data_IF_001358652534
#
_entry.id   IF_001358652534
#
_cell.length_a   1.000
_cell.length_b   1.000
_cell.length_c   1.000
_cell.angle_alpha   90.00
_cell.angle_beta   90.00
_cell.angle_gamma   90.00
#
_symmetry.space_group_name_H-M   'P 1'
#
loop_
_entity.id
_entity.type
_entity.pdbx_description
1 polymer ?
#
# COMPACT_ATOMS: atom_id res chain seq x y z
N UNK A 1 -0.68 -46.37 7.68
CA UNK A 1 -0.46 -45.52 6.66
C UNK A 1 -1.14 -44.34 6.88
N UNK A 2 -0.96 -43.80 7.31
CA UNK A 2 -1.47 -42.09 7.74
C UNK A 2 -2.25 -41.45 6.37
N UNK A 3 -3.17 -41.32 6.31
CA UNK A 3 -4.42 -39.96 5.48
C UNK A 3 -4.61 -38.85 6.85
N UNK A 4 -3.80 -38.31 6.69
CA UNK A 4 -4.85 -36.98 8.19
C UNK A 4 -5.13 -36.02 6.63
N UNK A 5 -6.44 -35.94 6.52
CA UNK A 5 -6.94 -35.04 5.21
C UNK A 5 -6.48 -33.60 5.83
N UNK A 6 -5.74 -32.94 6.29
CA UNK A 6 -5.30 -31.36 6.11
C UNK A 6 -6.20 -30.59 5.36
N UNK A 7 -7.50 -30.11 6.29
CA UNK A 7 -8.64 -29.03 5.68
C UNK A 7 -7.72 -27.47 6.12
N UNK A 8 -7.34 -27.12 4.73
CA UNK A 8 -6.89 -26.57 4.42
C UNK A 8 -7.93 -25.59 4.14
N UNK A 9 -9.38 -24.83 5.00
CA UNK A 9 -10.27 -23.63 4.86
C UNK A 9 -9.22 -22.73 4.72
N UNK A 10 -8.66 -22.21 3.89
CA UNK A 10 -7.86 -20.76 3.28
C UNK A 10 -8.67 -19.85 3.77
N UNK A 11 -8.84 -19.39 5.23
CA UNK A 11 -10.18 -18.04 5.38
C UNK A 11 -9.90 -17.18 4.02
N UNK A 12 -10.48 -16.60 3.54
CA UNK A 12 -10.50 -15.76 2.13
C UNK A 12 -11.48 -14.40 3.09
N UNK A 13 -10.92 -14.26 3.62
CA UNK A 13 -10.95 -12.63 4.73
C UNK A 13 -11.49 -12.02 3.57
N UNK A 14 -12.67 -11.78 3.52
CA UNK A 14 -13.22 -10.36 3.06
C UNK A 14 -12.82 -9.33 3.81
N UNK A 15 -11.80 -8.54 2.66
CA UNK A 15 -11.57 -7.02 3.52
C UNK A 15 -12.22 -6.24 3.44
N UNK A 16 -12.93 -6.25 4.43
CA UNK A 16 -14.02 -5.22 4.49
C UNK A 16 -13.35 -3.79 4.74
N UNK A 17 -13.91 -3.09 3.11
CA UNK A 17 -13.20 -1.54 2.88
C UNK A 17 -14.25 -0.70 4.44
N UNK A 18 -13.50 -0.76 5.31
CA UNK A 18 -14.00 0.05 6.46
C UNK A 18 -13.69 1.68 5.56
N UNK A 19 -14.20 2.90 5.26
CA UNK A 19 -13.94 3.64 4.41
C UNK A 19 -13.12 4.61 5.14
N UNK A 20 -12.09 4.12 5.01
CA UNK A 20 -10.74 5.70 5.73
C UNK A 20 -11.57 6.92 5.69
N UNK A 21 -11.82 7.52 7.00
CA UNK A 21 -12.42 8.42 7.08
C UNK A 21 -11.14 9.76 6.92
N UNK A 22 -10.49 9.56 5.78
CA UNK A 22 -9.36 10.65 4.94
C UNK A 22 -9.62 12.04 5.71
N UNK A 23 -10.82 12.28 5.69
CA UNK A 23 -11.00 14.20 6.35
C UNK A 23 -10.18 14.15 7.51
N UNK A 24 -10.75 12.94 8.37
CA UNK A 24 -10.73 13.03 9.85
C UNK A 24 -9.06 12.80 10.48
N UNK A 25 -8.87 11.52 9.60
CA UNK A 25 -7.51 10.58 10.00
C UNK A 25 -5.87 12.36 9.70
N UNK A 26 -6.39 12.29 8.43
CA UNK A 26 -5.07 13.39 8.27
C UNK A 26 -5.40 14.33 7.58
N UNK A 27 -6.37 15.20 8.69
CA UNK A 27 -6.26 16.73 8.70
C UNK A 27 -4.91 17.21 8.80
N UNK A 28 -4.00 17.07 9.56
CA UNK A 28 -2.91 17.93 10.14
C UNK A 28 -1.27 17.34 8.95
N UNK A 29 -1.92 16.54 8.02
CA UNK A 29 -0.92 16.48 6.74
C UNK A 29 -1.28 17.62 5.71
N UNK A 30 0.28 17.85 5.59
CA UNK A 30 0.29 19.03 4.37
C UNK A 30 0.54 18.52 3.17
N UNK A 31 -0.23 18.86 2.24
CA UNK A 31 -0.42 17.70 0.58
C UNK A 31 -1.39 17.56 0.47
N UNK A 32 -2.01 16.88 -0.65
CA UNK A 32 -3.26 16.55 -1.04
C UNK A 32 -3.27 14.79 -0.29
N UNK A 33 -3.66 14.16 -0.25
CA UNK A 33 -4.19 12.80 -0.08
C UNK A 33 -5.57 12.69 -0.99
N UNK A 34 -4.65 11.32 -1.53
CA UNK A 34 -5.08 10.70 -2.64
C UNK A 34 -5.27 8.68 -2.29
N UNK A 35 -6.71 8.73 -2.47
CA UNK A 35 -6.89 7.26 -3.19
C UNK A 35 -7.07 6.76 -4.22
N UNK A 36 -5.48 5.58 -3.97
CA UNK A 36 -5.47 4.84 -5.22
C UNK A 36 -5.61 3.46 -5.25
N UNK A 37 -6.52 3.00 -6.16
CA UNK A 37 -6.10 1.40 -6.42
C UNK A 37 -5.39 0.78 -7.88
N UNK A 38 -4.49 -0.26 -7.29
CA UNK A 38 -3.60 -0.04 -8.34
C UNK A 38 -3.84 -2.12 -8.82
N UNK A 39 -3.48 -2.05 -10.14
CA UNK A 39 -3.73 -3.84 -10.17
C UNK A 39 -2.11 -4.47 -10.03
N UNK A 40 -1.33 -5.22 -9.77
CA UNK A 40 -0.61 -5.97 -9.63
C UNK A 40 -0.24 -6.41 -10.63
N UNK A 41 0.82 -6.16 -11.52
CA UNK A 41 1.76 -6.59 -12.53
C UNK A 41 3.05 -7.67 -12.04
N UNK A 42 3.59 -8.12 -13.20
CA UNK A 42 5.12 -8.61 -12.46
C UNK A 42 6.07 -8.48 -11.86
N UNK A 43 5.89 -7.36 -11.88
CA UNK A 43 6.79 -6.22 -11.18
C UNK A 43 6.20 -5.55 -9.45
N UNK A 44 4.97 -5.88 -9.27
CA UNK A 44 3.98 -5.69 -8.11
C UNK A 44 3.57 -4.41 -8.29
N UNK A 45 3.46 -3.59 -7.51
CA UNK A 45 3.26 -2.16 -7.42
C UNK A 45 4.52 -1.41 -8.15
N UNK A 46 5.13 -2.31 -8.23
CA UNK A 46 6.35 -1.02 -8.94
C UNK A 46 6.64 0.45 -8.16
N UNK A 47 6.58 0.17 -6.73
CA UNK A 47 7.36 1.33 -6.05
C UNK A 47 8.36 0.70 -5.26
N UNK A 48 9.43 1.39 -5.21
CA UNK A 48 10.37 1.18 -3.89
C UNK A 48 10.14 2.45 -2.52
N UNK A 49 10.61 1.43 -1.37
CA UNK A 49 9.66 2.45 -0.27
C UNK A 49 10.98 2.51 0.79
N UNK A 50 11.23 3.75 1.86
CA UNK A 50 11.79 4.30 2.38
C UNK A 50 11.40 4.61 4.00
N UNK A 51 11.85 4.07 4.85
CA UNK A 51 11.25 4.35 6.59
C UNK A 51 11.50 6.03 6.69
N UNK A 52 10.73 6.77 7.40
CA UNK A 52 11.22 7.70 8.26
C UNK A 52 12.53 7.58 8.89
N UNK A 53 13.39 8.33 9.47
CA UNK A 53 14.43 8.56 10.22
C UNK A 53 14.18 8.46 11.80
N UNK A 54 12.61 8.93 11.67
CA UNK A 54 12.34 9.05 13.08
C UNK A 54 11.63 8.05 13.70
N UNK A 55 11.72 6.89 14.41
CA UNK A 55 11.15 5.90 14.27
C UNK A 55 9.42 5.88 15.43
N UNK A 56 9.31 7.07 16.16
CA UNK A 56 8.25 7.56 16.45
C UNK A 56 7.10 7.87 15.77
N UNK A 57 7.62 8.50 14.51
CA UNK A 57 6.82 8.57 13.39
C UNK A 57 6.32 7.03 12.49
N UNK A 58 7.57 6.60 11.87
CA UNK A 58 6.88 5.15 11.67
C UNK A 58 6.40 5.22 10.56
N UNK A 59 6.46 6.45 9.62
CA UNK A 59 5.92 6.96 8.08
C UNK A 59 7.25 6.51 7.14
N UNK A 60 6.30 5.62 5.99
CA UNK A 60 6.51 5.04 4.50
C UNK A 60 6.75 6.18 3.88
N UNK A 61 7.47 6.41 3.02
CA UNK A 61 7.82 7.13 1.84
C UNK A 61 8.14 6.26 0.20
N UNK A 62 7.69 6.77 -0.86
CA UNK A 62 8.04 6.52 -2.04
C UNK A 62 9.32 7.29 -2.72
N UNK A 63 10.49 5.75 -2.50
CA UNK A 63 11.68 6.57 -2.86
C UNK A 63 12.16 6.01 -4.50
N UNK A 64 11.43 5.57 -4.85
CA UNK A 64 11.47 5.24 -6.62
C UNK A 64 10.45 4.29 -7.52
N UNK A 65 10.69 4.34 -8.16
CA UNK A 65 8.81 4.29 -9.24
C UNK A 65 9.67 2.80 -10.22
N UNK A 66 8.91 1.52 -10.94
CA UNK A 66 9.42 1.13 -11.65
C UNK A 66 9.46 1.75 -12.94
N UNK A 67 9.70 1.60 -14.37
CA UNK A 67 9.43 2.34 -15.06
C UNK A 67 8.13 1.71 -16.13
N UNK A 68 8.64 0.34 -15.63
CA UNK A 68 7.11 -0.34 -16.65
C UNK A 68 5.96 -0.79 -15.17
N UNK A 69 6.26 -0.29 -14.08
CA UNK A 69 5.27 -0.59 -12.61
C UNK A 69 4.21 0.09 -12.95
N UNK A 70 2.84 -0.53 -12.23
CA UNK A 70 1.34 0.15 -12.40
C UNK A 70 1.36 1.66 -11.29
N UNK A 71 2.54 1.77 -10.33
CA UNK A 71 2.41 3.05 -9.66
C UNK A 71 2.95 4.32 -10.81
N UNK A 72 3.62 4.03 -11.57
CA UNK A 72 4.17 5.21 -12.81
C UNK A 72 3.23 5.19 -13.55
N UNK A 73 2.73 3.74 -13.73
CA UNK A 73 1.93 4.04 -15.01
C UNK A 73 -0.11 5.09 -15.08
N UNK A 74 0.15 5.04 -13.35
CA UNK A 74 -1.12 6.03 -12.59
C UNK A 74 -0.67 7.42 -13.40
N UNK A 75 0.54 7.86 -13.07
CA UNK A 75 0.61 8.92 -13.23
C UNK A 75 0.12 9.84 -12.10
N UNK A 76 -0.27 9.77 -11.00
CA UNK A 76 -0.40 9.88 -9.66
C UNK A 76 0.96 9.84 -8.92
N UNK A 77 1.18 8.93 -8.70
CA UNK A 77 2.20 8.93 -7.82
C UNK A 77 3.54 9.49 -8.22
N UNK A 78 4.56 9.94 -7.26
CA UNK A 78 5.84 10.12 -7.05
C UNK A 78 6.78 10.31 -6.37
N UNK A 79 7.99 10.25 -6.74
CA UNK A 79 8.71 10.06 -5.27
C UNK A 79 9.03 11.10 -4.32
N UNK A 80 8.60 10.95 -3.15
CA UNK A 80 8.63 11.53 -1.93
C UNK A 80 7.28 11.60 -1.38
N UNK A 81 6.17 10.58 -2.09
CA UNK A 81 5.29 10.64 -1.49
C UNK A 81 5.20 9.77 -0.23
N UNK A 82 4.01 9.78 0.76
CA UNK A 82 3.93 9.14 1.59
C UNK A 82 2.28 8.07 2.00
N UNK A 83 2.89 7.12 2.36
CA UNK A 83 2.13 5.87 2.25
C UNK A 83 0.66 5.98 3.55
N UNK A 84 -0.16 6.21 3.63
CA UNK A 84 -1.30 6.12 4.53
C UNK A 84 -1.72 4.71 4.71
N UNK A 85 -1.71 4.50 6.20
CA UNK A 85 -2.27 3.32 6.46
C UNK A 85 -3.92 3.60 6.94
#
# INVERSE_FOLDING_TARGET
ADEEESSDDEDDAEFKEERINISENFKCLQGEVIELRLNRNTFGFGMALSGHRDRNRMSTFICGLHPEGPALASGKLAVGDELLK
#
